data_IF_373546670041
#
_entry.id   IF_373546670041
#
_cell.length_a   1.000
_cell.length_b   1.000
_cell.length_c   1.000
_cell.angle_alpha   90.00
_cell.angle_beta   90.00
_cell.angle_gamma   90.00
#
_symmetry.space_group_name_H-M   'P 1'
#
loop_
_entity.id
_entity.type
_entity.pdbx_description
1 polymer ?
#
# COMPACT_ATOMS: atom_id res chain seq x y z
N UNK A 1 -29.75 16.15 -7.53
CA UNK A 1 -28.86 15.56 -8.19
C UNK A 1 -28.86 14.56 -9.51
N UNK A 2 -29.19 15.34 -10.61
CA UNK A 2 -29.10 14.49 -11.97
C UNK A 2 -28.42 13.39 -11.58
N UNK A 3 -28.49 12.00 -12.02
CA UNK A 3 -27.83 10.90 -12.39
C UNK A 3 -28.56 10.03 -13.79
N UNK A 4 -27.55 9.40 -14.30
CA UNK A 4 -27.79 8.42 -15.60
C UNK A 4 -27.50 7.16 -15.30
N UNK A 5 -27.88 6.11 -15.78
CA UNK A 5 -27.58 4.59 -15.66
C UNK A 5 -26.90 3.67 -16.26
N UNK A 6 -25.57 3.34 -15.76
CA UNK A 6 -24.81 3.19 -16.46
C UNK A 6 -24.28 1.53 -16.16
N UNK A 7 -24.23 0.27 -17.01
CA UNK A 7 -24.07 -0.85 -16.53
C UNK A 7 -24.97 -1.31 -15.52
N UNK A 8 -26.33 -0.82 -14.93
CA UNK A 8 -26.74 -0.85 -14.08
C UNK A 8 -27.15 0.08 -12.70
N UNK A 9 -25.65 0.57 -13.25
CA UNK A 9 -25.62 1.52 -11.55
C UNK A 9 -25.71 3.15 -11.83
N UNK A 10 -26.02 3.88 -11.05
CA UNK A 10 -26.62 4.81 -10.82
C UNK A 10 -25.30 5.92 -10.56
N UNK A 11 -24.93 6.78 -11.59
CA UNK A 11 -23.74 7.45 -11.89
C UNK A 11 -24.29 8.81 -12.08
N UNK A 12 -23.90 9.74 -10.43
CA UNK A 12 -24.42 11.12 -10.29
C UNK A 12 -23.41 11.64 -10.82
N UNK A 13 -24.53 12.93 -11.71
CA UNK A 13 -23.80 14.12 -12.16
C UNK A 13 -23.59 15.58 -11.29
N UNK A 14 -22.08 15.96 -10.89
CA UNK A 14 -22.29 16.91 -10.04
C UNK A 14 -22.79 18.11 -11.15
N UNK A 15 -22.94 19.39 -10.08
CA UNK A 15 -23.68 20.83 -10.55
C UNK A 15 -22.95 20.85 -11.46
N UNK A 16 -22.00 20.62 -12.23
CA UNK A 16 -20.95 20.70 -13.65
C UNK A 16 -20.90 20.17 -14.57
N UNK A 17 -21.93 19.33 -14.54
CA UNK A 17 -22.17 17.67 -15.46
C UNK A 17 -20.92 16.90 -15.44
N UNK A 18 -20.19 16.78 -14.62
CA UNK A 18 -19.31 15.75 -14.26
C UNK A 18 -20.04 14.38 -14.12
N UNK A 19 -19.59 13.60 -14.20
CA UNK A 19 -19.98 12.10 -13.11
C UNK A 19 -19.09 12.13 -12.81
N UNK A 20 -19.76 11.65 -11.28
CA UNK A 20 -19.43 11.21 -9.97
C UNK A 20 -19.42 9.42 -10.27
N UNK A 21 -17.73 9.03 -10.18
CA UNK A 21 -17.98 7.25 -10.33
C UNK A 21 -17.92 7.10 -9.05
N UNK A 22 -18.89 6.09 -8.57
CA UNK A 22 -19.45 5.12 -7.93
C UNK A 22 -18.14 4.16 -7.51
N UNK A 23 -17.93 3.89 -5.90
CA UNK A 23 -16.91 2.77 -6.31
C UNK A 23 -17.54 1.55 -7.06
N UNK A 24 -18.48 1.03 -7.39
CA UNK A 24 -19.12 -0.27 -7.77
C UNK A 24 -19.00 0.14 -9.48
N UNK A 25 -18.88 1.01 -9.87
CA UNK A 25 -18.64 1.09 -11.45
C UNK A 25 -17.24 0.68 -11.07
N UNK A 26 -16.37 1.76 -10.59
CA UNK A 26 -15.13 1.41 -10.75
C UNK A 26 -14.17 -0.02 -10.24
N UNK A 27 -15.00 -0.47 -9.48
CA UNK A 27 -14.34 -2.14 -9.50
C UNK A 27 -15.05 -3.14 -10.49
N UNK A 28 -16.55 -2.54 -11.12
CA UNK A 28 -16.58 -3.12 -12.58
C UNK A 28 -15.83 -3.37 -13.59
N UNK A 29 -15.22 -2.20 -13.37
CA UNK A 29 -14.60 -1.57 -14.79
C UNK A 29 -12.98 -2.07 -14.57
N UNK A 30 -12.26 -2.80 -13.51
CA UNK A 30 -11.32 -3.21 -13.11
C UNK A 30 -11.60 -4.22 -13.78
N UNK A 31 -12.87 -5.59 -12.80
CA UNK A 31 -12.99 -6.37 -13.36
C UNK A 31 -13.22 -6.70 -14.71
N UNK A 32 -13.77 -5.96 -15.66
CA UNK A 32 -13.87 -6.63 -17.13
C UNK A 32 -12.62 -6.20 -17.63
N UNK A 33 -11.79 -5.46 -17.02
CA UNK A 33 -10.34 -5.20 -17.60
C UNK A 33 -9.42 -6.31 -17.51
N UNK A 34 -9.88 -6.40 -16.03
CA UNK A 34 -8.37 -8.01 -15.44
C UNK A 34 -8.91 -9.29 -16.21
N UNK A 35 -10.39 -9.34 -15.82
CA UNK A 35 -10.82 -10.93 -14.93
C UNK A 35 -11.29 -11.24 -16.68
N UNK A 36 -12.24 -10.16 -17.33
CA UNK A 36 -12.93 -10.43 -18.81
C UNK A 36 -11.75 -10.21 -20.00
N UNK A 37 -10.49 -9.28 -19.47
CA UNK A 37 -9.26 -9.32 -20.69
C UNK A 37 -9.75 -7.78 -21.61
N UNK A 38 -11.16 -7.07 -21.11
CA UNK A 38 -11.64 -5.84 -21.68
C UNK A 38 -10.45 -4.68 -22.18
N UNK A 39 -10.29 -4.27 -23.69
CA UNK A 39 -9.24 -3.40 -23.53
C UNK A 39 -9.98 -2.13 -22.57
N UNK A 40 -9.03 -1.30 -22.39
CA UNK A 40 -9.24 -0.12 -21.44
C UNK A 40 -10.22 1.32 -22.26
N UNK A 41 -10.04 0.94 -23.61
CA UNK A 41 -10.51 2.18 -24.73
C UNK A 41 -12.24 1.71 -24.94
N UNK A 42 -12.39 0.38 -25.34
CA UNK A 42 -13.98 -0.15 -25.29
C UNK A 42 -14.42 -0.06 -23.72
N UNK A 43 -13.84 -0.08 -22.60
CA UNK A 43 -14.67 0.23 -21.51
C UNK A 43 -14.93 1.98 -21.47
N UNK A 44 -13.79 2.48 -21.79
CA UNK A 44 -13.81 4.36 -21.51
C UNK A 44 -15.00 4.94 -22.39
N UNK A 45 -14.90 4.21 -23.70
CA UNK A 45 -16.17 4.36 -24.64
C UNK A 45 -17.47 4.31 -24.08
N UNK A 46 -17.71 3.06 -23.43
CA UNK A 46 -18.94 2.48 -22.78
C UNK A 46 -19.57 3.65 -21.67
N UNK A 47 -18.11 3.41 -20.96
CA UNK A 47 -18.27 5.08 -19.79
C UNK A 47 -18.77 6.63 -20.38
N UNK A 48 -18.17 6.57 -21.47
CA UNK A 48 -18.36 7.82 -21.96
C UNK A 48 -17.10 9.11 -21.18
N UNK A 49 -15.90 8.18 -20.78
CA UNK A 49 -14.87 9.11 -20.06
C UNK A 49 -13.75 8.87 -20.89
N UNK A 50 -12.15 9.60 -20.32
CA UNK A 50 -11.32 9.04 -20.89
C UNK A 50 -10.50 7.99 -20.42
N UNK A 51 -9.65 7.22 -21.54
CA UNK A 51 -9.08 6.03 -21.14
C UNK A 51 -7.89 6.73 -19.83
N UNK A 52 -7.72 7.34 -19.50
CA UNK A 52 -6.42 7.66 -18.42
C UNK A 52 -7.37 7.12 -17.32
N UNK A 53 -8.64 7.58 -17.14
CA UNK A 53 -8.97 7.17 -15.76
C UNK A 53 -9.20 5.84 -15.46
N UNK A 54 -9.56 5.15 -16.48
CA UNK A 54 -9.97 3.34 -16.45
C UNK A 54 -8.37 2.94 -16.08
N UNK A 55 -7.78 3.38 -16.60
CA UNK A 55 -5.78 2.88 -16.50
C UNK A 55 -5.70 2.98 -15.21
N UNK A 56 -6.22 4.27 -14.92
CA UNK A 56 -5.63 4.88 -13.33
C UNK A 56 -6.64 3.84 -12.09
N UNK A 57 -7.36 3.36 -12.20
CA UNK A 57 -8.64 2.65 -11.67
C UNK A 57 -7.83 1.35 -11.63
N UNK A 58 -7.32 0.69 -12.45
CA UNK A 58 -6.86 -0.53 -12.58
C UNK A 58 -5.69 -0.47 -11.99
N UNK A 59 -4.59 0.59 -12.02
CA UNK A 59 -3.32 0.70 -11.50
C UNK A 59 -3.57 0.68 -9.53
N UNK A 60 -4.77 1.33 -9.44
CA UNK A 60 -4.96 1.98 -7.92
C UNK A 60 -5.29 0.10 -7.07
N UNK A 61 -6.24 -0.23 -8.07
CA UNK A 61 -6.35 -1.63 -7.72
C UNK A 61 -4.98 -2.73 -7.80
N UNK A 62 -3.99 -2.22 -8.61
CA UNK A 62 -2.75 -3.05 -8.64
C UNK A 62 -1.93 -3.34 -6.97
N UNK A 63 -1.94 -1.76 -7.08
CA UNK A 63 -0.92 -1.41 -5.83
C UNK A 63 -1.81 -1.74 -4.33
N UNK A 64 -3.22 -2.17 -4.57
CA UNK A 64 -4.32 -2.70 -3.15
C UNK A 64 -3.65 -4.03 -3.63
N UNK A 65 -3.73 -4.59 -4.32
CA UNK A 65 -3.67 -6.11 -4.25
C UNK A 65 -2.33 -6.35 -3.95
N UNK A 66 -1.23 -5.53 -4.17
CA UNK A 66 -0.11 -5.53 -3.80
C UNK A 66 0.26 -5.92 -2.40
N UNK A 67 -0.37 -4.24 -1.55
CA UNK A 67 -0.87 -3.92 -0.40
C UNK A 67 -1.83 -4.90 0.57
N UNK A 68 -2.67 -5.45 0.06
CA UNK A 68 -3.14 -6.47 1.10
C UNK A 68 -2.62 -7.57 1.34
N UNK A 69 -1.48 -8.30 1.17
CA UNK A 69 0.05 -8.82 1.47
C UNK A 69 0.99 -8.29 2.73
N UNK A 70 0.75 -7.08 2.96
CA UNK A 70 1.24 -7.11 4.24
C UNK A 70 -0.05 -6.59 4.90
N UNK A 71 0.24 -7.38 5.83
CA UNK A 71 -0.27 -7.37 7.17
C UNK A 71 -0.42 -6.12 8.00
N UNK A 72 -1.35 -5.66 8.16
CA UNK A 72 -1.62 -4.27 8.55
C UNK A 72 -1.29 -4.41 9.97
N UNK A 73 -0.07 -3.75 10.96
CA UNK A 73 0.37 -4.05 12.66
C UNK A 73 -0.76 -3.95 13.27
N UNK A 74 -1.44 -4.49 14.34
CA UNK A 74 -2.09 -4.34 15.01
C UNK A 74 -1.76 -3.14 16.15
N UNK A 75 -2.27 -2.39 16.66
CA UNK A 75 -1.62 -0.91 17.13
C UNK A 75 -1.33 -1.48 18.49
N UNK A 76 -2.10 -2.37 19.09
CA UNK A 76 -1.46 -3.10 20.30
C UNK A 76 -1.93 -4.30 20.44
N UNK A 77 -1.09 -5.55 21.00
CA UNK A 77 -1.27 -6.43 21.75
C UNK A 77 -1.21 -6.68 23.37
N UNK A 78 -2.02 -6.43 23.70
CA UNK A 78 -2.27 -6.69 25.35
C UNK A 78 -1.43 -8.08 25.93
N UNK A 79 -0.25 -7.74 26.30
CA UNK A 79 0.37 -9.19 27.17
C UNK A 79 0.16 -9.18 28.48
N UNK A 80 -0.68 -10.57 28.67
CA UNK A 80 -0.99 -11.21 29.99
C UNK A 80 0.48 -11.60 30.22
N UNK A 81 1.50 -11.48 30.84
CA UNK A 81 2.27 -11.70 32.16
C UNK A 81 1.67 -12.64 32.72
N UNK A 82 1.58 -14.03 32.24
CA UNK A 82 1.48 -15.25 33.30
C UNK A 82 3.11 -15.23 34.08
N UNK A 83 3.13 -14.95 35.03
CA UNK A 83 4.85 -15.06 36.22
C UNK A 83 4.65 -16.58 36.54
N UNK A 84 5.45 -16.98 35.95
CA UNK A 84 5.97 -18.08 36.20
C UNK A 84 7.68 -18.68 35.95
N UNK A 85 8.37 -19.14 37.00
CA UNK A 85 9.58 -19.35 36.81
C UNK A 85 10.69 -19.96 35.89
N UNK A 86 12.05 -19.89 36.07
CA UNK A 86 12.22 -20.72 34.85
C UNK A 86 13.18 -21.27 34.68
N UNK A 87 13.01 -22.64 33.51
CA UNK A 87 13.63 -24.10 33.19
C UNK A 87 14.49 -23.99 31.94
N UNK A 88 15.68 -23.64 31.45
CA UNK A 88 16.38 -24.15 30.59
C UNK A 88 16.18 -25.05 29.35
N UNK A 89 16.32 -24.54 28.63
CA UNK A 89 16.96 -25.24 27.40
C UNK A 89 16.87 -24.39 25.59
N UNK A 90 18.19 -24.36 25.64
CA UNK A 90 18.73 -23.35 24.33
C UNK A 90 18.00 -24.16 23.06
N UNK A 91 18.12 -23.70 21.60
CA UNK A 91 19.06 -23.32 21.17
C UNK A 91 18.02 -21.66 20.35
N UNK A 92 18.57 -21.12 19.79
CA UNK A 92 19.01 -20.63 18.36
C UNK A 92 19.23 -19.51 18.07
N UNK A 93 20.41 -19.37 16.87
CA UNK A 93 20.79 -18.11 16.33
C UNK A 93 20.70 -17.02 16.61
N UNK A 94 21.22 -16.13 16.83
CA UNK A 94 21.05 -14.33 16.90
C UNK A 94 20.46 -13.91 15.73
N UNK A 95 19.11 -14.30 15.63
CA UNK A 95 19.13 -13.11 14.73
C UNK A 95 18.71 -11.47 15.34
N UNK A 96 20.74 -10.98 15.22
CA UNK A 96 20.84 -9.79 15.42
C UNK A 96 20.54 -9.13 14.91
N UNK A 97 19.54 -8.24 15.81
CA UNK A 97 18.56 -7.43 15.60
C UNK A 97 18.99 -6.06 14.56
N UNK A 98 18.79 -5.55 13.58
CA UNK A 98 19.25 -4.62 13.01
C UNK A 98 18.37 -3.60 12.68
N UNK A 99 19.03 -2.49 13.30
CA UNK A 99 17.78 -0.97 12.90
C UNK A 99 18.26 -0.67 11.13
N UNK A 100 17.51 0.02 10.91
CA UNK A 100 17.70 0.48 9.21
C UNK A 100 17.13 1.94 9.41
N UNK A 101 18.17 3.01 8.82
CA UNK A 101 17.24 4.41 8.53
C UNK A 101 17.24 4.92 7.07
N UNK A 102 16.43 5.16 6.99
CA UNK A 102 16.23 5.88 5.42
C UNK A 102 15.89 7.39 5.71
N UNK A 103 17.35 7.72 4.44
CA UNK A 103 17.25 9.03 4.02
C UNK A 103 17.21 9.88 2.45
N UNK A 104 15.55 9.96 2.17
CA UNK A 104 16.25 10.07 0.69
C UNK A 104 15.99 8.38 0.00
N UNK A 105 16.88 8.93 -0.78
CA UNK A 105 16.97 7.37 -1.69
C UNK A 105 18.07 6.30 -1.35
N UNK A 106 18.57 6.77 0.04
CA UNK A 106 19.72 5.88 0.60
C UNK A 106 19.00 4.68 1.88
N UNK A 107 19.40 3.98 1.79
CA UNK A 107 18.89 3.20 2.97
C UNK A 107 20.30 2.52 3.80
N UNK A 108 20.64 2.73 5.74
CA UNK A 108 21.04 2.20 6.29
C UNK A 108 21.04 1.13 7.09
N UNK A 109 21.44 0.20 7.05
CA UNK A 109 21.56 -0.80 7.71
C UNK A 109 22.55 -1.33 8.37
N UNK A 110 22.56 -1.28 10.17
CA UNK A 110 23.46 -1.40 11.02
C UNK A 110 22.77 -2.68 11.86
N UNK A 111 23.71 -3.11 13.09
CA UNK A 111 22.86 -4.01 13.98
C UNK A 111 22.79 -2.93 15.22
N UNK A 112 21.80 -3.77 15.94
CA UNK A 112 21.63 -2.61 17.14
C UNK A 112 21.78 -2.46 17.99
N UNK A 113 23.22 -3.89 18.18
CA UNK A 113 24.13 -3.49 19.04
C UNK A 113 25.93 -2.94 18.40
N UNK A 114 25.54 -1.71 17.81
CA UNK A 114 26.40 -1.23 16.92
C UNK A 114 26.58 0.23 18.00
N UNK A 115 27.63 0.31 18.35
CA UNK A 115 28.34 1.36 19.41
C UNK A 115 27.87 2.54 18.95
N UNK A 116 27.19 3.39 20.06
CA UNK A 116 26.53 4.93 19.62
C UNK A 116 27.81 6.00 19.00
N UNK A 117 29.03 5.83 18.92
CA UNK A 117 29.69 6.27 18.19
C UNK A 117 30.13 5.95 16.98
N UNK A 118 29.70 4.51 16.57
CA UNK A 118 30.02 4.09 15.29
C UNK A 118 28.64 4.29 14.69
N UNK A 119 27.69 4.72 14.95
CA UNK A 119 26.37 4.91 14.64
C UNK A 119 26.46 6.33 14.04
N UNK A 120 27.17 7.34 14.80
CA UNK A 120 27.53 8.49 14.79
C UNK A 120 28.40 8.98 13.61
N UNK A 121 29.25 7.84 13.33
CA UNK A 121 30.10 8.19 12.27
C UNK A 121 29.74 8.07 10.82
N UNK A 122 28.51 7.00 10.60
CA UNK A 122 27.52 6.62 9.85
C UNK A 122 26.93 8.11 9.36
N UNK A 123 26.14 8.22 10.08
CA UNK A 123 25.41 9.79 10.20
C UNK A 123 25.81 10.81 9.63
N UNK A 124 27.47 10.96 9.71
CA UNK A 124 28.35 12.03 9.47
C UNK A 124 28.65 11.81 8.32
N UNK A 125 28.97 10.64 7.75
CA UNK A 125 28.78 10.36 6.19
C UNK A 125 28.13 10.20 5.18
N UNK A 126 26.91 10.12 5.56
CA UNK A 126 25.61 9.71 5.30
C UNK A 126 25.31 11.24 4.88
N UNK A 127 25.16 12.51 6.01
CA UNK A 127 24.79 13.94 5.51
C UNK A 127 25.62 14.73 4.78
N UNK A 128 26.89 14.11 4.53
CA UNK A 128 28.10 14.90 3.77
C UNK A 128 27.52 14.59 2.05
N UNK A 129 27.03 14.37 1.99
CA UNK A 129 26.31 13.76 0.20
C UNK A 129 24.78 14.74 -0.15
N UNK A 130 24.18 15.51 1.05
CA UNK A 130 23.04 16.68 0.75
C UNK A 130 23.75 18.10 0.20
#
# INVERSE_FOLDING_TARGET
>A
MASVDIWGFKVGLSTDGRKIWPKSIKREAVRRVRDDGCPVKLIAAELGTRDFLVRKWVKLAEARATHDGREKPKPFAEVKLAHEPPRLAEPSRESGSSGRLLVGGVCLEFPLSIAEADLAKLIRVAGQFS
#
